data_IF_386920935780
#
_entry.id   IF_386920935780
#
_cell.length_a   1.000
_cell.length_b   1.000
_cell.length_c   1.000
_cell.angle_alpha   90.00
_cell.angle_beta   90.00
_cell.angle_gamma   90.00
#
_symmetry.space_group_name_H-M   'P 1'
#
loop_
_entity.id
_entity.type
_entity.pdbx_description
1 polymer ?
#
# COMPACT_ATOMS: atom_id res chain seq x y z
N UNK A 1 -14.32 -16.41 0.21
CA UNK A 1 -15.27 -15.64 1.36
C UNK A 1 -15.57 -13.98 0.99
N UNK A 2 -16.52 -13.54 0.74
CA UNK A 2 -16.33 -12.49 0.65
C UNK A 2 -16.79 -11.55 2.65
N UNK A 3 -15.76 -10.43 2.50
CA UNK A 3 -15.63 -10.14 3.63
C UNK A 3 -14.67 -10.14 5.02
N UNK A 4 -13.95 -11.62 4.78
CA UNK A 4 -13.33 -12.39 6.10
C UNK A 4 -11.65 -12.40 5.15
N UNK A 5 -11.37 -12.47 4.09
CA UNK A 5 -10.28 -12.40 3.57
C UNK A 5 -8.93 -11.93 4.05
N UNK A 6 -8.15 -12.18 4.31
CA UNK A 6 -6.81 -11.47 4.83
C UNK A 6 -6.68 -10.35 3.65
N UNK A 7 -5.51 -9.60 3.63
CA UNK A 7 -5.52 -9.05 2.11
C UNK A 7 -4.35 -9.77 2.07
N UNK A 8 -3.14 -10.46 3.16
CA UNK A 8 -2.17 -11.24 2.69
C UNK A 8 -3.02 -12.89 1.66
N UNK A 9 -4.05 -12.77 1.86
CA UNK A 9 -4.96 -14.33 1.28
C UNK A 9 -5.29 -13.61 -0.04
N UNK A 10 -5.65 -12.98 0.11
CA UNK A 10 -6.87 -11.85 -1.34
C UNK A 10 -5.37 -11.80 -2.26
N UNK A 11 -4.13 -11.40 -1.82
CA UNK A 11 -2.89 -11.10 -2.90
C UNK A 11 -2.93 -12.13 -3.52
N UNK A 12 -2.30 -13.74 -2.74
CA UNK A 12 -1.78 -14.63 -2.87
C UNK A 12 -2.85 -15.39 -4.20
N UNK A 13 -4.00 -15.21 -4.10
CA UNK A 13 -5.23 -15.23 -5.15
C UNK A 13 -5.07 -14.62 -5.95
N UNK A 14 -4.29 -13.45 -6.31
CA UNK A 14 -4.87 -12.79 -7.25
C UNK A 14 -3.71 -12.68 -8.45
N UNK A 15 -3.84 -12.52 -9.66
CA UNK A 15 -3.28 -12.50 -10.94
C UNK A 15 -2.03 -11.65 -10.77
N UNK A 16 -1.62 -10.94 -9.77
CA UNK A 16 -0.29 -10.42 -9.78
C UNK A 16 0.24 -10.69 -9.04
N UNK A 17 0.22 -11.47 -8.01
CA UNK A 17 1.05 -12.59 -7.27
C UNK A 17 1.24 -13.53 -8.34
N UNK A 18 0.54 -14.29 -9.05
CA UNK A 18 0.80 -15.20 -9.82
C UNK A 18 1.84 -14.69 -11.30
N UNK A 19 1.50 -13.87 -11.27
CA UNK A 19 2.30 -13.24 -12.06
C UNK A 19 3.24 -11.94 -12.25
N UNK A 20 4.18 -11.98 -10.89
CA UNK A 20 4.65 -10.99 -10.37
C UNK A 20 6.34 -11.21 -10.79
N UNK A 21 6.65 -12.87 -11.73
CA UNK A 21 7.63 -12.87 -12.22
C UNK A 21 7.86 -12.10 -13.75
N UNK A 22 6.72 -11.97 -13.94
CA UNK A 22 6.45 -10.81 -15.23
C UNK A 22 6.93 -9.70 -15.25
N UNK A 23 6.99 -9.29 -14.00
CA UNK A 23 7.50 -7.14 -13.67
C UNK A 23 8.71 -6.90 -14.66
N UNK A 24 8.83 -5.78 -15.05
CA UNK A 24 10.05 -5.52 -15.74
C UNK A 24 10.72 -5.39 -14.62
N UNK A 25 12.02 -6.05 -15.45
CA UNK A 25 13.10 -6.27 -14.39
C UNK A 25 14.62 -5.11 -14.99
N UNK A 26 14.63 -4.37 -14.31
CA UNK A 26 15.68 -3.32 -14.26
C UNK A 26 16.59 -3.32 -13.43
N UNK A 27 17.15 -4.23 -12.79
CA UNK A 27 18.29 -5.03 -12.03
C UNK A 27 18.80 -3.58 -11.62
N UNK A 28 19.27 -3.38 -10.49
CA UNK A 28 20.60 -1.65 -9.84
C UNK A 28 21.09 -2.22 -8.97
N UNK A 29 22.27 -2.29 -9.00
CA UNK A 29 23.09 -2.33 -8.13
C UNK A 29 23.35 -1.78 -6.66
N UNK A 30 22.53 -2.20 -5.59
CA UNK A 30 22.51 -1.39 -4.52
C UNK A 30 23.05 -2.26 -3.23
N UNK A 31 24.73 -1.79 -2.91
CA UNK A 31 25.30 -2.65 -1.63
C UNK A 31 25.44 -4.28 -2.03
N UNK A 32 25.96 -4.36 -3.18
CA UNK A 32 25.56 -5.33 -3.68
C UNK A 32 25.03 -6.60 -3.35
N UNK A 33 24.09 -5.68 -3.53
CA UNK A 33 22.21 -6.70 -4.19
C UNK A 33 21.89 -5.94 -5.51
N UNK A 34 21.24 -7.16 -6.09
CA UNK A 34 20.59 -7.00 -7.47
C UNK A 34 19.16 -6.32 -7.11
N UNK A 35 18.71 -5.08 -6.88
CA UNK A 35 17.30 -4.80 -6.88
C UNK A 35 16.41 -4.31 -8.05
N UNK A 36 15.54 -5.12 -8.54
CA UNK A 36 14.56 -5.01 -9.23
C UNK A 36 13.47 -4.19 -9.23
N UNK A 37 12.28 -3.57 -9.89
CA UNK A 37 11.03 -3.08 -9.49
C UNK A 37 10.22 -3.58 -8.53
N UNK A 38 9.72 -3.01 -7.17
CA UNK A 38 8.91 -3.56 -6.25
C UNK A 38 7.92 -2.82 -6.47
N UNK A 39 6.86 -3.19 -5.86
CA UNK A 39 6.00 -2.70 -5.37
C UNK A 39 5.83 -2.14 -3.99
N UNK A 40 5.26 -1.42 -3.46
CA UNK A 40 5.52 -0.94 -1.84
C UNK A 40 4.11 -1.61 -0.87
N UNK A 41 4.31 -2.60 -0.32
CA UNK A 41 3.40 -3.52 0.89
C UNK A 41 3.11 -2.47 2.16
N UNK A 42 1.92 -2.91 2.58
CA UNK A 42 1.65 -2.77 4.14
C UNK A 42 2.19 -3.88 5.23
N UNK A 43 2.47 -3.31 6.24
CA UNK A 43 2.58 -4.66 7.03
C UNK A 43 1.84 -5.95 6.97
N UNK A 44 0.44 -5.86 6.06
CA UNK A 44 -0.03 -7.43 6.46
C UNK A 44 -0.02 -8.03 5.17
N UNK A 45 0.91 -7.58 3.98
CA UNK A 45 1.50 -8.61 3.11
C UNK A 45 3.05 -8.81 3.67
N UNK A 46 2.91 -10.48 3.34
CA UNK A 46 4.61 -10.77 3.07
C UNK A 46 5.78 -10.13 2.31
N UNK A 47 6.64 -9.86 3.04
CA UNK A 47 8.07 -9.64 2.20
C UNK A 47 8.56 -10.37 1.00
N UNK A 48 8.46 -9.56 0.19
CA UNK A 48 9.11 -10.56 -1.16
C UNK A 48 10.02 -9.66 -1.71
N UNK A 49 10.73 -9.83 -2.86
CA UNK A 49 11.79 -9.32 -3.44
C UNK A 49 11.05 -8.35 -4.80
N UNK A 50 10.33 -8.58 -4.79
CA UNK A 50 8.89 -7.70 -5.96
C UNK A 50 7.91 -6.88 -4.74
N UNK A 51 7.46 -7.40 -3.69
CA UNK A 51 6.76 -6.44 -2.28
C UNK A 51 7.45 -6.34 -1.35
N UNK A 52 8.09 -4.70 -1.40
CA UNK A 52 8.86 -4.34 -0.17
C UNK A 52 7.72 -3.70 0.92
N UNK A 53 7.96 -3.80 1.88
CA UNK A 53 7.49 -3.44 2.97
C UNK A 53 8.61 -2.79 4.63
N UNK A 54 7.94 -1.77 5.26
CA UNK A 54 8.91 -1.85 6.65
C UNK A 54 9.30 -2.39 7.06
N UNK A 55 10.16 -2.38 8.09
CA UNK A 55 10.50 -3.34 9.36
C UNK A 55 9.21 -2.92 10.13
N UNK A 56 8.83 -4.60 11.11
CA UNK A 56 7.70 -4.10 11.95
C UNK A 56 8.38 -3.11 13.06
N UNK A 57 7.44 -2.79 13.41
CA UNK A 57 7.54 -1.51 14.84
C UNK A 57 7.66 -2.66 16.18
N UNK A 58 8.84 -2.22 16.61
CA UNK A 58 9.99 -2.40 17.66
C UNK A 58 10.46 -1.62 18.55
N UNK A 59 10.78 -1.60 19.53
CA UNK A 59 12.09 -0.57 20.10
C UNK A 59 13.21 -0.92 20.19
N UNK A 60 13.61 -2.11 19.18
CA UNK A 60 14.69 -2.30 18.60
C UNK A 60 15.47 -1.94 17.42
N UNK A 61 14.82 -1.13 17.09
CA UNK A 61 14.77 -1.03 15.41
C UNK A 61 16.05 0.36 15.62
N UNK A 62 16.97 -0.07 14.67
CA UNK A 62 17.94 1.05 14.33
C UNK A 62 17.62 2.48 13.73
N UNK A 63 18.38 3.37 14.05
CA UNK A 63 17.59 4.64 13.78
C UNK A 63 17.31 4.48 11.78
N UNK A 64 18.03 3.93 11.17
CA UNK A 64 18.28 3.65 9.95
C UNK A 64 16.97 2.75 9.57
N UNK A 65 16.52 2.00 9.96
CA UNK A 65 15.47 1.12 10.11
C UNK A 65 14.87 2.03 10.38
N UNK A 66 14.05 2.55 11.14
CA UNK A 66 13.16 3.47 11.53
C UNK A 66 12.84 4.51 10.27
N UNK A 67 14.14 4.93 10.22
CA UNK A 67 14.05 5.94 8.97
C UNK A 67 13.47 5.12 7.72
N UNK A 68 13.55 4.31 7.37
CA UNK A 68 13.28 3.51 6.13
C UNK A 68 12.14 2.77 6.01
N UNK A 69 11.55 3.24 7.09
CA UNK A 69 10.12 2.80 7.83
C UNK A 69 9.36 4.07 7.21
N UNK A 70 9.83 5.49 8.13
CA UNK A 70 9.30 6.82 7.75
C UNK A 70 9.09 7.14 6.39
N UNK A 71 10.17 6.93 5.81
CA UNK A 71 10.24 6.81 3.96
C UNK A 71 9.07 6.02 3.52
N UNK A 72 9.04 4.87 3.31
CA UNK A 72 8.78 3.63 2.71
C UNK A 72 7.30 4.21 3.19
N UNK A 73 6.52 4.59 4.29
CA UNK A 73 4.81 4.85 4.58
C UNK A 73 5.14 6.17 4.07
N UNK A 74 5.91 6.72 3.76
CA UNK A 74 5.55 8.58 3.21
C UNK A 74 5.18 7.92 1.59
N UNK A 75 6.06 7.47 1.09
CA UNK A 75 5.73 6.99 -0.06
C UNK A 75 4.75 6.47 -0.49
N UNK A 76 3.76 5.50 0.54
CA UNK A 76 2.49 4.91 0.04
C UNK A 76 1.59 5.60 0.44
N UNK A 77 1.52 7.10 1.26
CA UNK A 77 0.67 8.11 2.03
C UNK A 77 0.01 8.29 0.19
N UNK A 78 0.62 8.50 -1.17
CA UNK A 78 0.20 8.81 -2.22
C UNK A 78 -1.16 7.73 -2.47
N UNK A 79 -0.96 6.30 -2.44
CA UNK A 79 -2.41 5.27 -2.64
C UNK A 79 -3.37 5.66 -1.86
N UNK A 80 -3.23 6.00 -0.43
CA UNK A 80 -3.86 6.63 0.33
C UNK A 80 -4.79 7.50 0.54
N UNK A 81 -4.05 8.62 -0.64
CA UNK A 81 -4.97 9.77 -0.58
C UNK A 81 -5.70 9.58 -2.43
N UNK A 82 -5.47 8.89 -2.97
CA UNK A 82 -5.97 8.41 -4.16
C UNK A 82 -7.20 7.37 -4.01
N UNK A 83 -7.10 6.32 -3.08
CA UNK A 83 -8.28 5.70 -2.36
C UNK A 83 -9.04 6.62 -1.80
N UNK A 84 -9.04 7.76 -1.05
CA UNK A 84 -9.88 8.37 -0.16
C UNK A 84 -10.08 9.02 -1.20
N UNK A 85 -9.11 10.26 -2.15
CA UNK A 85 -10.25 10.76 -3.52
C UNK A 85 -10.96 10.36 -4.49
N UNK A 86 -10.74 8.61 -4.78
CA UNK A 86 -11.78 7.99 -5.03
C UNK A 86 -12.91 7.52 -4.50
N UNK A 87 -13.43 7.23 -3.40
CA UNK A 87 -14.33 6.91 -2.18
C UNK A 87 -14.93 8.18 -2.28
N UNK A 88 -14.39 9.60 -2.09
CA UNK A 88 -15.38 10.95 -1.79
C UNK A 88 -15.83 10.61 -3.26
N UNK A 89 -15.59 10.84 -4.44
CA UNK A 89 -16.29 10.78 -5.83
C UNK A 89 -17.28 10.18 -5.66
N UNK A 90 -17.14 9.06 -5.33
CA UNK A 90 -18.06 7.63 -5.75
C UNK A 90 -18.19 6.99 -4.33
N UNK A 91 -19.49 7.52 -4.26
CA UNK A 91 -19.55 6.93 -2.34
C UNK A 91 -20.17 5.65 -2.36
N UNK A 92 -20.37 4.95 -3.36
CA UNK A 92 -21.09 3.34 -3.52
C UNK A 92 -19.60 3.03 -3.17
N UNK A 93 -19.15 3.34 -3.22
CA UNK A 93 -17.38 2.31 -2.35
C UNK A 93 -17.18 2.80 -1.08
N UNK A 94 -18.23 3.68 -0.47
CA UNK A 94 -18.13 3.85 1.22
C UNK A 94 -19.39 2.78 1.67
N UNK A 95 -20.17 2.29 1.05
CA UNK A 95 -20.99 1.79 2.06
C UNK A 95 -21.28 0.29 1.15
N UNK A 96 -22.02 -0.49 2.27
CA UNK A 96 -22.61 -2.11 1.74
C UNK A 96 -22.73 -2.04 0.44
N UNK A 97 -22.45 -2.90 -0.29
CA UNK A 97 -22.70 -3.25 -1.73
C UNK A 97 -23.58 -3.98 -1.51
N UNK A 98 -25.14 -3.34 -1.92
CA UNK A 98 -26.06 -3.90 -2.21
C UNK A 98 -26.24 -4.89 -3.70
N UNK A 99 -24.79 -4.50 -4.16
CA UNK A 99 -24.88 -5.74 -5.57
C UNK A 99 -24.55 -6.85 -5.28
N UNK A 100 -24.89 -7.61 -6.31
CA UNK A 100 -24.66 -9.40 -6.41
C UNK A 100 -23.15 -8.63 -6.34
N UNK A 101 -22.30 -10.15 -5.34
CA UNK A 101 -20.70 -9.85 -5.30
C UNK A 101 -20.43 -10.00 -7.20
N UNK A 102 -21.02 -10.87 -7.76
CA UNK A 102 -20.19 -11.16 -9.49
C UNK A 102 -20.26 -10.17 -10.06
N UNK A 103 -21.14 -8.69 -9.40
CA UNK A 103 -21.52 -7.24 -10.38
C UNK A 103 -20.48 -6.58 -9.78
N UNK A 104 -20.19 -6.53 -8.33
CA UNK A 104 -19.10 -5.42 -7.59
C UNK A 104 -17.95 -5.59 -8.35
N UNK A 105 -17.12 -6.26 -8.94
CA UNK A 105 -15.81 -6.09 -9.42
C UNK A 105 -16.14 -5.03 -10.67
N UNK A 106 -17.21 -5.08 -11.42
CA UNK A 106 -17.30 -4.22 -12.33
C UNK A 106 -17.68 -2.74 -12.12
N UNK A 107 -18.62 -2.44 -11.09
CA UNK A 107 -18.72 -1.48 -10.72
C UNK A 107 -17.44 -0.70 -9.97
N UNK A 108 -16.78 -1.29 -9.71
CA UNK A 108 -15.40 -0.53 -8.53
C UNK A 108 -14.57 -0.64 -10.08
N UNK A 109 -13.98 -1.38 -10.80
CA UNK A 109 -13.49 -0.99 -12.42
C UNK A 109 -13.84 0.30 -12.91
N UNK A 110 -15.31 0.39 -12.82
CA UNK A 110 -15.73 1.84 -13.98
C UNK A 110 -15.23 3.04 -12.85
N UNK A 111 -15.74 2.32 -11.28
CA UNK A 111 -15.25 3.75 -10.34
C UNK A 111 -13.96 4.55 -10.75
N UNK A 112 -13.16 3.24 -10.75
CA UNK A 112 -11.75 3.36 -10.96
C UNK A 112 -11.56 4.12 -12.10
N UNK A 113 -12.00 3.77 -13.31
CA UNK A 113 -11.57 4.36 -14.59
C UNK A 113 -12.32 5.65 -14.91
N UNK A 114 -13.48 5.94 -14.34
CA UNK A 114 -13.81 7.61 -14.20
C UNK A 114 -13.13 8.34 -13.27
N UNK A 115 -12.72 7.63 -11.87
CA UNK A 115 -11.40 8.24 -11.07
C UNK A 115 -10.49 8.81 -11.87
N UNK A 116 -9.91 7.59 -12.82
CA UNK A 116 -8.59 8.00 -13.42
C UNK A 116 -8.66 9.38 -14.88
N UNK A 117 -9.96 9.31 -15.11
CA UNK A 117 -10.55 10.26 -16.11
C UNK A 117 -10.26 11.79 -15.59
N UNK A 118 -11.21 11.73 -14.27
CA UNK A 118 -11.60 13.24 -13.60
C UNK A 118 -9.51 13.29 -13.14
N UNK A 119 -8.66 12.75 -12.59
CA UNK A 119 -7.67 13.00 -12.33
C UNK A 119 -6.58 13.49 -13.67
N UNK A 120 -7.05 12.52 -14.90
CA UNK A 120 -6.34 13.36 -16.09
C UNK A 120 -7.08 14.81 -16.47
N UNK A 121 -8.07 15.14 -16.05
CA UNK A 121 -8.54 16.46 -16.42
C UNK A 121 -8.65 17.23 -15.43
N UNK A 122 -7.93 16.91 -14.53
CA UNK A 122 -7.35 17.64 -12.77
C UNK A 122 -8.67 18.29 -12.43
N UNK A 123 -9.56 17.89 -12.45
CA UNK A 123 -10.91 17.54 -11.53
C UNK A 123 -10.75 17.59 -10.01
N UNK A 124 -10.90 18.49 -9.18
CA UNK A 124 -10.74 18.82 -7.92
C UNK A 124 -12.14 18.03 -7.06
N UNK A 125 -11.75 16.78 -6.13
CA UNK A 125 -12.93 16.51 -5.66
C UNK A 125 -13.39 17.74 -4.47
N UNK A 126 -14.52 17.44 -4.65
CA UNK A 126 -15.50 18.50 -4.02
C UNK A 126 -15.10 18.11 -2.05
N UNK A 127 -15.09 19.22 -1.49
CA UNK A 127 -14.58 19.08 0.01
C UNK A 127 -15.70 18.55 0.89
N UNK A 128 -16.87 18.96 0.50
CA UNK A 128 -17.97 18.22 1.43
C UNK A 128 -17.85 16.63 1.22
N UNK A 129 -17.50 16.17 -0.04
CA UNK A 129 -17.38 14.82 -0.16
C UNK A 129 -16.41 14.89 0.52
N UNK A 130 -15.44 14.96 0.55
CA UNK A 130 -14.23 14.28 1.35
C UNK A 130 -14.80 14.47 2.80
N UNK A 131 -15.57 15.24 3.26
CA UNK A 131 -16.06 15.04 4.88
C UNK A 131 -16.84 14.19 4.95
N UNK A 132 -18.39 14.34 4.14
CA UNK A 132 -19.14 12.50 4.07
C UNK A 132 -18.41 11.68 4.12
N UNK A 133 -16.92 11.32 3.45
CA UNK A 133 -16.30 10.45 3.14
C UNK A 133 -15.70 9.69 4.55
N UNK A 134 -14.99 10.74 4.82
CA UNK A 134 -14.78 10.57 6.48
C UNK A 134 -15.55 10.37 7.70
N UNK A 135 -16.70 10.67 7.45
CA UNK A 135 -17.89 10.81 8.54
C UNK A 135 -18.63 9.06 8.25
N UNK A 136 -18.78 8.78 7.18
CA UNK A 136 -19.11 7.14 7.19
C UNK A 136 -17.89 6.35 7.24
N UNK A 137 -16.30 6.26 6.88
CA UNK A 137 -15.61 5.60 7.63
C UNK A 137 -15.44 5.26 8.72
N UNK A 138 -16.15 6.22 9.96
CA UNK A 138 -16.47 6.63 11.44
C UNK A 138 -17.02 5.81 11.58
N UNK A 139 -18.21 5.45 10.78
CA UNK A 139 -19.36 4.65 11.19
C UNK A 139 -18.91 2.74 10.70
N UNK A 140 -18.06 2.67 9.82
CA UNK A 140 -18.24 1.53 9.40
C UNK A 140 -16.33 1.59 9.20
N UNK A 141 -16.20 1.01 9.89
CA UNK A 141 -14.26 1.24 10.54
C UNK A 141 -13.83 -0.08 9.63
N UNK A 142 -13.03 0.26 8.70
CA UNK A 142 -12.10 -1.03 8.11
C UNK A 142 -11.80 -2.09 9.35
N UNK A 143 -12.18 -3.35 8.77
CA UNK A 143 -11.37 -4.31 9.57
C UNK A 143 -9.61 -4.05 9.98
N UNK A 144 -9.24 -4.32 11.00
CA UNK A 144 -7.73 -4.13 11.31
C UNK A 144 -6.73 -5.26 10.77
N UNK A 145 -5.81 -4.81 9.84
CA UNK A 145 -4.82 -5.65 8.98
C UNK A 145 -3.99 -6.08 10.00
N UNK A 146 -4.11 -8.01 9.93
CA UNK A 146 -3.00 -8.63 10.66
C UNK A 146 -1.49 -8.48 10.13
N UNK A 147 -0.77 -8.19 11.23
CA UNK A 147 0.62 -8.19 10.25
C UNK A 147 1.20 -9.49 10.03
N UNK A 148 1.68 -9.67 8.66
CA UNK A 148 2.26 -10.83 8.30
C UNK A 148 3.50 -10.74 8.87
N UNK A 149 4.29 -11.76 9.39
CA UNK A 149 5.56 -12.03 9.83
C UNK A 149 6.28 -12.74 8.88
N UNK A 150 5.94 -13.14 7.95
CA UNK A 150 6.79 -13.89 6.97
C UNK A 150 7.30 -13.22 6.19
N UNK A 151 8.69 -13.50 6.26
CA UNK A 151 10.21 -12.86 5.77
C UNK A 151 10.79 -13.87 4.68
N UNK A 152 11.24 -13.24 3.22
CA UNK A 152 12.11 -14.01 2.37
C UNK A 152 13.37 -13.81 2.63
N UNK A 153 14.41 -14.74 3.05
CA UNK A 153 15.54 -14.08 2.59
C UNK A 153 15.99 -13.36 1.89
N UNK A 154 15.97 -13.66 0.83
CA UNK A 154 16.43 -12.57 -0.38
C UNK A 154 15.67 -11.09 -0.14
N UNK A 155 14.81 -11.31 0.00
CA UNK A 155 14.24 -10.08 0.30
C UNK A 155 14.30 -9.23 1.93
N UNK A 156 14.83 -9.57 2.51
CA UNK A 156 15.17 -9.24 3.92
C UNK A 156 16.47 -8.66 3.66
N UNK A 157 17.95 -9.54 2.70
CA UNK A 157 18.76 -8.81 1.64
C UNK A 157 18.59 -7.52 0.77
N UNK A 158 17.84 -7.77 0.25
CA UNK A 158 17.63 -6.58 -0.75
C UNK A 158 17.08 -5.03 0.70
N UNK A 159 16.21 -5.64 1.32
CA UNK A 159 15.21 -4.51 2.05
C UNK A 159 16.83 -3.51 3.04
N UNK A 160 17.70 -4.50 3.34
CA UNK A 160 18.77 -4.14 4.72
C UNK A 160 19.76 -3.37 3.35
N UNK A 161 19.89 -3.55 2.12
CA UNK A 161 20.56 -3.24 1.30
C UNK A 161 20.24 -1.59 0.66
N UNK A 162 18.84 -1.27 0.76
CA UNK A 162 17.85 -0.23 0.35
C UNK A 162 17.79 0.65 1.68
N UNK A 163 17.96 0.07 2.82
CA UNK A 163 17.98 0.98 4.09
C UNK A 163 18.97 1.32 4.09
N UNK A 164 20.68 0.80 4.05
CA UNK A 164 22.08 1.33 4.03
C UNK A 164 21.51 2.19 3.07
N UNK A 165 21.48 2.14 1.99
CA UNK A 165 21.56 3.26 0.82
C UNK A 165 21.07 4.57 1.18
N UNK A 166 19.29 4.12 1.67
CA UNK A 166 18.89 5.41 2.00
C UNK A 166 19.53 6.25 3.18
N UNK A 167 20.01 5.73 3.87
CA UNK A 167 20.69 6.14 5.30
C UNK A 167 22.26 6.99 4.72
N UNK A 168 22.77 6.38 3.85
CA UNK A 168 23.85 7.07 3.20
C UNK A 168 23.78 8.20 2.44
N UNK A 169 22.52 8.76 1.86
CA UNK A 169 22.10 9.57 0.79
C UNK A 169 21.15 10.90 1.19
N UNK A 170 20.25 10.77 2.38
CA UNK A 170 19.31 10.91 2.93
C UNK A 170 18.83 11.47 3.75
N UNK A 171 18.62 12.49 4.49
CA UNK A 171 18.49 12.62 5.96
C UNK A 171 17.86 11.41 7.07
N UNK A 172 18.32 11.07 8.31
CA UNK A 172 17.68 9.99 8.63
C UNK A 172 16.16 10.71 9.57
N UNK A 173 15.04 10.23 8.84
CA UNK A 173 13.29 10.10 9.91
C UNK A 173 13.17 9.85 10.72
N UNK A 174 12.93 10.49 11.81
CA UNK A 174 12.17 9.68 13.22
C UNK A 174 10.48 10.07 12.82
N UNK A 175 10.08 9.05 13.41
CA UNK A 175 8.61 9.03 13.74
C UNK A 175 7.65 9.99 13.91
N UNK A 176 6.74 10.94 13.84
CA UNK A 176 6.35 11.73 14.63
C UNK A 176 5.37 10.95 15.72
N UNK A 177 5.70 10.67 17.10
CA UNK A 177 5.02 10.06 18.61
C UNK A 177 4.01 11.18 18.12
N UNK A 178 2.43 11.15 18.23
CA UNK A 178 1.39 11.49 18.13
C UNK A 178 1.28 11.64 19.90
N UNK A 179 1.34 12.24 20.53
CA UNK A 179 0.93 12.81 21.69
C UNK A 179 -0.30 12.41 21.69
#
# INVERSE_FOLDING_TARGET
MPGSAHDANALRQSNLFNNAQSFPKRAVQIEGQDVDFFLLGDPAYPLMPWLMKGYLQSPRLTPQEESFYVYLSSARTSIEIAFGRLKSRFCVLLKRSDFHFTFTPYVVATCCALHTFCEMEKEHVNPRWAEEATSVERLFPQPVSQVNRADNSAASAIRRALTDYLAARVPLRKRLVRA
#
